data_IF_236836815844
#
_entry.id   IF_236836815844
#
_cell.length_a   1.000
_cell.length_b   1.000
_cell.length_c   1.000
_cell.angle_alpha   90.00
_cell.angle_beta   90.00
_cell.angle_gamma   90.00
#
_symmetry.space_group_name_H-M   'P 1'
#
loop_
_entity.id
_entity.type
_entity.pdbx_description
1 polymer ?
#
# COMPACT_ATOMS: atom_id res chain seq x y z
N UNK A 1 -13.69 -1.06 -0.09
CA UNK A 1 -12.37 -2.31 -0.54
C UNK A 1 -12.26 -2.87 -1.98
N UNK A 2 -13.04 -3.44 -2.48
CA UNK A 2 -12.99 -3.76 -3.88
C UNK A 2 -12.51 -2.86 -4.81
N UNK A 3 -12.53 -1.78 -5.07
CA UNK A 3 -12.47 -0.85 -5.76
C UNK A 3 -10.55 0.02 -5.36
N UNK A 4 -9.76 -0.02 -4.17
CA UNK A 4 -9.09 -0.29 -3.87
C UNK A 4 -8.15 -1.28 -4.40
N UNK A 5 -8.38 -2.37 -4.29
CA UNK A 5 -8.18 -3.88 -4.21
C UNK A 5 -7.79 -4.06 -6.30
N UNK A 6 -8.70 -3.60 -6.78
CA UNK A 6 -8.66 -3.81 -8.16
C UNK A 6 -7.68 -2.27 -8.63
N UNK A 7 -7.67 -0.99 -8.19
CA UNK A 7 -6.56 -0.41 -8.23
C UNK A 7 -5.49 -0.76 -7.79
N UNK A 8 -5.13 -1.82 -7.00
CA UNK A 8 -3.81 -2.48 -6.95
C UNK A 8 -2.82 -3.85 -7.84
N UNK A 9 -4.38 -4.04 -8.36
CA UNK A 9 -4.10 -4.94 -9.74
C UNK A 9 -3.40 -3.91 -10.25
N UNK A 10 -3.45 -3.16 -10.85
CA UNK A 10 -3.18 -1.98 -12.18
C UNK A 10 -2.14 -1.42 -12.16
N UNK A 11 -1.28 -1.09 -12.62
CA UNK A 11 0.08 -0.14 -12.93
C UNK A 11 0.11 0.96 -11.73
N UNK A 12 -0.89 1.54 -11.09
CA UNK A 12 -1.25 3.03 -10.53
C UNK A 12 -0.36 3.00 -9.56
N UNK A 13 -0.10 1.78 -8.78
CA UNK A 13 0.67 1.48 -7.54
C UNK A 13 1.92 0.70 -7.68
N UNK A 14 2.94 1.42 -6.64
CA UNK A 14 4.34 0.54 -6.65
C UNK A 14 4.44 -0.67 -6.74
N UNK A 15 5.33 -1.37 -7.90
CA UNK A 15 4.86 -2.69 -7.73
C UNK A 15 4.33 -3.58 -8.99
N UNK A 16 4.04 -2.92 -10.01
CA UNK A 16 3.41 -3.06 -10.88
C UNK A 16 2.37 -3.84 -11.36
N UNK A 17 1.21 -3.73 -9.76
CA UNK A 17 -0.10 -4.46 -10.00
C UNK A 17 -0.35 -5.88 -9.44
N UNK A 18 0.99 -6.24 -8.72
CA UNK A 18 0.42 -7.49 -8.03
C UNK A 18 0.70 -7.12 -6.33
N UNK A 19 0.33 -5.93 -5.93
CA UNK A 19 0.70 -5.49 -4.32
C UNK A 19 -0.50 -5.08 -3.74
N UNK A 20 -1.54 -5.94 -3.75
CA UNK A 20 -2.58 -6.09 -3.29
C UNK A 20 -2.48 -6.27 -1.60
N UNK A 21 -1.80 -6.66 -0.93
CA UNK A 21 -0.87 -6.93 0.41
C UNK A 21 -0.46 -5.47 0.70
N UNK A 22 0.57 -4.44 0.17
CA UNK A 22 0.52 -3.48 0.52
C UNK A 22 -0.35 -2.77 0.57
N UNK A 23 -1.11 -2.61 -0.17
CA UNK A 23 -2.58 -1.81 -0.26
C UNK A 23 -3.49 -2.41 0.85
N UNK A 24 -3.96 -3.69 1.44
CA UNK A 24 -4.44 -4.11 2.27
C UNK A 24 -3.66 -3.90 3.93
N UNK A 25 -2.40 -4.12 3.70
CA UNK A 25 -1.85 -3.62 4.73
C UNK A 25 -1.66 -1.74 5.23
N UNK A 26 -1.42 -0.89 4.39
CA UNK A 26 -1.71 0.59 4.52
C UNK A 26 -3.18 0.35 4.79
N UNK A 27 -3.96 0.17 4.68
CA UNK A 27 -5.73 0.29 4.69
C UNK A 27 -6.00 -0.09 6.33
N UNK A 28 -5.19 -1.10 6.71
CA UNK A 28 -4.92 -1.46 8.09
C UNK A 28 -4.67 -0.63 9.29
N UNK A 29 -3.44 0.00 8.53
CA UNK A 29 -2.72 0.95 9.71
C UNK A 29 -3.33 2.31 9.67
N UNK A 30 -4.22 2.52 8.48
CA UNK A 30 -4.99 3.97 8.19
C UNK A 30 -6.30 3.90 8.76
N UNK A 31 -6.29 2.43 9.85
CA UNK A 31 -7.82 2.38 10.62
C UNK A 31 -8.85 2.48 9.54
N UNK A 32 -8.59 1.49 7.85
CA UNK A 32 -9.76 2.12 7.37
C UNK A 32 -10.05 3.19 6.36
N UNK A 33 -9.01 4.08 7.00
CA UNK A 33 -9.41 4.98 5.83
C UNK A 33 -8.74 5.38 4.79
N UNK A 34 -9.67 4.60 3.43
CA UNK A 34 -9.62 4.48 2.21
C UNK A 34 -8.37 6.11 1.18
N UNK A 35 -9.09 6.52 1.61
CA UNK A 35 -9.07 8.29 1.09
C UNK A 35 -6.96 8.19 1.67
N UNK A 36 -7.26 8.33 2.56
CA UNK A 36 -5.32 8.00 3.25
C UNK A 36 -4.81 7.30 3.22
N UNK A 37 -5.14 5.99 2.78
CA UNK A 37 -4.61 4.87 2.15
C UNK A 37 -4.13 5.21 0.63
N UNK A 38 -4.76 5.54 0.23
CA UNK A 38 -4.93 6.28 -1.58
C UNK A 38 -3.93 7.18 -1.39
N UNK A 39 -3.77 8.26 -0.93
CA UNK A 39 -2.70 9.10 -0.97
C UNK A 39 -1.45 8.78 -0.67
N UNK A 40 -0.91 7.92 0.23
CA UNK A 40 0.31 7.19 0.72
C UNK A 40 0.86 6.32 -0.49
N UNK A 41 -0.04 5.12 -1.20
CA UNK A 41 0.13 5.12 -1.71
C UNK A 41 0.16 5.53 -3.67
N UNK A 42 0.12 6.70 -3.67
CA UNK A 42 -0.32 7.56 -5.13
C UNK A 42 1.00 8.24 -4.86
N UNK A 43 1.11 9.13 -3.56
CA UNK A 43 1.68 10.73 -3.57
C UNK A 43 2.95 10.48 -2.97
N UNK A 44 3.46 9.15 -2.13
CA UNK A 44 4.63 9.33 -1.20
C UNK A 44 5.04 7.93 -1.52
N UNK A 45 6.34 8.04 -1.36
CA UNK A 45 7.31 6.98 -1.61
C UNK A 45 6.71 6.07 -0.54
N UNK A 46 6.35 5.08 -0.23
CA UNK A 46 6.17 4.40 0.85
C UNK A 46 7.45 3.80 2.01
N UNK A 47 8.24 5.05 1.84
CA UNK A 47 9.70 4.45 2.81
C UNK A 47 9.62 4.35 4.04
N UNK A 48 8.81 3.23 4.68
CA UNK A 48 8.90 2.96 6.05
C UNK A 48 10.29 3.41 7.09
N UNK A 49 10.00 4.01 8.35
CA UNK A 49 11.02 4.43 9.36
C UNK A 49 11.97 2.97 9.87
N UNK A 50 13.24 2.90 10.15
CA UNK A 50 13.51 1.56 10.45
C UNK A 50 13.40 1.22 11.74
N UNK A 51 12.24 1.95 12.75
CA UNK A 51 11.61 1.08 13.75
C UNK A 51 10.55 0.49 13.29
N UNK A 52 10.24 0.54 12.13
CA UNK A 52 8.98 -0.33 11.87
C UNK A 52 8.71 -1.98 12.19
N UNK A 53 8.15 -2.91 12.67
CA UNK A 53 7.93 -3.98 12.74
C UNK A 53 8.33 -4.86 11.09
N UNK A 54 7.56 -4.20 9.99
CA UNK A 54 8.53 -4.96 8.44
C UNK A 54 9.02 -3.40 8.07
N UNK A 55 10.10 -3.01 8.37
CA UNK A 55 10.70 -1.81 7.83
C UNK A 55 11.72 -3.21 6.97
N UNK A 56 12.13 -4.08 6.98
CA UNK A 56 13.06 -4.67 5.97
C UNK A 56 11.86 -5.65 5.24
N UNK A 57 10.57 -5.86 4.98
CA UNK A 57 9.59 -6.44 4.68
C UNK A 57 9.36 -6.15 3.39
N UNK A 58 9.88 -6.94 2.33
CA UNK A 58 9.55 -7.23 0.93
C UNK A 58 8.07 -7.78 0.73
N UNK A 59 7.41 -6.53 0.31
CA UNK A 59 6.26 -6.90 -0.20
C UNK A 59 6.33 -7.21 -1.98
N UNK A 60 5.29 -8.67 -2.17
CA UNK A 60 5.71 -8.50 -3.46
C UNK A 60 5.00 -7.56 -4.39
N UNK A 61 6.11 -7.22 -5.61
CA UNK A 61 6.03 -6.52 -6.38
C UNK A 61 7.19 -6.27 -7.41
#
# INVERSE_FOLDING_TARGET
VENLLAAACSSIFPGAGTNQELALHFLHEEKGSILVTLTKLLLKDPARPPTHPLADYHYTG
#
